data_IF_381900270611
#
_entry.id   IF_381900270611
#
_cell.length_a   1.000
_cell.length_b   1.000
_cell.length_c   1.000
_cell.angle_alpha   90.00
_cell.angle_beta   90.00
_cell.angle_gamma   90.00
#
_symmetry.space_group_name_H-M   'P 1'
#
loop_
_entity.id
_entity.type
_entity.pdbx_description
1 polymer ?
#
# COMPACT_ATOMS: atom_id res chain seq x y z
N UNK A 1 -0.33 -1.87 8.39
CA UNK A 1 -0.26 -3.18 9.54
C UNK A 1 -1.65 -3.44 9.21
N UNK A 2 -2.65 -3.08 9.73
CA UNK A 2 -4.32 -3.50 9.58
C UNK A 2 -4.68 -3.60 8.27
N UNK A 3 -4.23 -2.93 7.20
CA UNK A 3 -4.61 -3.33 6.01
C UNK A 3 -3.91 -5.11 5.38
N UNK A 4 -2.95 -5.34 5.83
CA UNK A 4 -2.47 -6.86 5.66
C UNK A 4 -2.86 -8.03 6.63
N UNK A 5 -3.19 -7.70 7.91
CA UNK A 5 -4.21 -8.27 8.79
C UNK A 5 -5.79 -8.09 8.20
N UNK A 6 -6.09 -7.41 7.47
CA UNK A 6 -8.09 -7.71 7.27
C UNK A 6 -7.69 -8.62 5.79
N UNK A 7 -6.78 -8.23 4.85
CA UNK A 7 -6.47 -9.28 3.79
C UNK A 7 -6.44 -9.96 4.22
N UNK A 8 -5.65 -10.99 5.06
CA UNK A 8 -5.13 -12.06 5.48
C UNK A 8 -5.84 -13.13 6.37
N UNK A 9 -7.35 -12.36 6.46
CA UNK A 9 -9.08 -13.17 6.82
C UNK A 9 -9.75 -13.12 6.19
N UNK A 10 -9.62 -12.86 4.56
CA UNK A 10 -10.76 -12.98 3.86
C UNK A 10 -9.97 -14.01 2.70
N UNK A 11 -8.93 -14.89 2.97
CA UNK A 11 -8.64 -16.13 2.33
C UNK A 11 -8.99 -17.30 1.97
N UNK A 12 -10.27 -17.13 2.66
CA UNK A 12 -11.37 -18.05 2.23
C UNK A 12 -12.57 -18.33 1.66
N UNK A 13 -12.02 -16.94 0.60
CA UNK A 13 -12.83 -16.48 -0.57
C UNK A 13 -12.07 -17.11 -1.77
N UNK A 14 -12.39 -18.42 -2.06
CA UNK A 14 -11.52 -19.08 -2.95
C UNK A 14 -11.47 -18.37 -4.46
N UNK A 15 -12.58 -17.82 -4.87
CA UNK A 15 -13.18 -17.40 -6.27
C UNK A 15 -12.18 -15.86 -6.38
N UNK A 16 -11.77 -15.17 -4.85
CA UNK A 16 -11.17 -14.05 -4.96
C UNK A 16 -9.97 -13.87 -4.47
N UNK A 17 -8.92 -15.47 -4.41
CA UNK A 17 -7.78 -16.02 -3.19
C UNK A 17 -6.60 -15.06 -4.38
N UNK A 18 -6.63 -14.84 -5.57
CA UNK A 18 -5.49 -14.42 -6.63
C UNK A 18 -5.16 -13.10 -6.57
N UNK A 19 -6.58 -12.00 -5.95
CA UNK A 19 -6.87 -10.36 -5.82
C UNK A 19 -6.78 -10.35 -4.73
N UNK A 20 -7.21 -11.00 -3.60
CA UNK A 20 -6.19 -10.70 -1.80
C UNK A 20 -5.12 -11.28 -1.94
N UNK A 21 -4.46 -12.23 -2.40
CA UNK A 21 -3.10 -12.44 -2.56
C UNK A 21 -2.45 -10.94 -3.25
N UNK A 22 -2.91 -10.93 -4.40
CA UNK A 22 -2.06 -9.32 -4.76
C UNK A 22 -2.21 -7.99 -3.97
N UNK A 23 -3.10 -7.74 -3.38
CA UNK A 23 -3.53 -6.72 -2.50
C UNK A 23 -2.62 -6.82 -1.37
N UNK A 24 -2.46 -7.89 -1.02
CA UNK A 24 -1.58 -8.08 0.16
C UNK A 24 -0.43 -8.38 0.19
N UNK A 25 0.49 -8.79 -1.30
CA UNK A 25 1.57 -8.43 -1.67
C UNK A 25 2.16 -6.78 -1.63
N UNK A 26 0.92 -6.05 -2.34
CA UNK A 26 1.14 -4.43 -2.67
C UNK A 26 1.42 -3.83 -1.06
N UNK A 27 0.30 -4.28 -0.18
CA UNK A 27 0.44 -3.66 1.31
C UNK A 27 1.69 -4.30 1.84
N UNK A 28 1.92 -5.37 1.60
CA UNK A 28 3.24 -5.53 2.25
C UNK A 28 4.66 -4.95 1.12
N UNK A 29 4.76 -4.31 0.43
CA UNK A 29 5.43 -3.67 -0.23
C UNK A 29 5.53 -2.21 -0.24
N UNK A 30 3.83 -1.63 -0.07
CA UNK A 30 3.95 -0.24 0.79
C UNK A 30 4.50 -0.15 2.09
N UNK A 31 4.39 -1.42 2.87
CA UNK A 31 4.54 -1.30 4.44
C UNK A 31 6.38 -1.02 4.60
N UNK A 32 7.04 -1.81 3.76
CA UNK A 32 7.99 -2.43 3.21
C UNK A 32 8.95 -1.05 3.29
N UNK A 33 8.41 -0.26 2.40
CA UNK A 33 8.81 0.84 1.26
C UNK A 33 8.86 1.93 2.40
N UNK A 34 7.86 2.49 3.09
CA UNK A 34 8.17 2.96 4.50
C UNK A 34 8.80 2.89 5.36
N UNK A 35 9.17 1.50 5.89
CA UNK A 35 10.42 1.01 6.67
C UNK A 35 11.88 1.47 6.40
N UNK A 36 11.81 0.90 4.99
CA UNK A 36 12.72 1.35 4.21
C UNK A 36 13.65 2.91 3.95
N UNK A 37 12.45 3.59 3.89
CA UNK A 37 12.32 5.58 3.93
C UNK A 37 12.63 5.72 5.28
N UNK A 38 13.05 5.00 6.85
CA UNK A 38 12.72 5.86 7.86
C UNK A 38 13.44 6.80 7.81
N UNK A 39 14.69 6.90 7.55
CA UNK A 39 15.40 8.31 7.42
C UNK A 39 15.21 9.18 7.29
N UNK A 40 14.06 9.37 6.18
CA UNK A 40 13.53 10.30 5.51
C UNK A 40 12.55 11.02 6.28
N UNK A 41 11.35 9.78 6.51
CA UNK A 41 10.18 9.52 7.14
C UNK A 41 9.95 9.56 8.74
N UNK A 42 10.93 8.99 9.38
CA UNK A 42 11.09 8.58 10.69
C UNK A 42 11.77 10.03 11.51
N UNK A 43 12.17 10.98 11.27
CA UNK A 43 12.82 11.81 11.74
C UNK A 43 11.84 12.83 12.29
N UNK A 44 12.29 13.75 13.07
CA UNK A 44 11.13 14.37 13.43
C UNK A 44 10.61 15.60 12.89
N UNK A 45 11.41 16.13 12.11
CA UNK A 45 11.23 17.08 10.86
C UNK A 45 11.14 17.26 9.79
N UNK A 46 10.64 15.69 9.60
CA UNK A 46 9.86 15.41 8.05
C UNK A 46 9.41 16.24 7.04
N UNK A 47 9.87 16.30 5.95
CA UNK A 47 9.41 17.29 5.32
C UNK A 47 7.88 17.36 4.68
N UNK A 48 6.91 18.33 4.39
CA UNK A 48 5.62 18.34 3.57
C UNK A 48 5.88 17.35 2.39
N UNK A 49 7.55 17.66 1.29
CA UNK A 49 7.70 16.72 0.29
C UNK A 49 7.59 15.59 0.40
N UNK A 50 8.47 14.97 1.86
CA UNK A 50 8.84 13.55 1.71
C UNK A 50 8.02 12.72 2.14
N UNK A 51 6.94 13.31 3.03
CA UNK A 51 5.05 13.30 3.71
C UNK A 51 4.93 12.02 2.36
N UNK A 52 4.76 13.89 1.23
CA UNK A 52 3.83 13.68 0.12
C UNK A 52 4.28 12.48 -1.27
N UNK A 53 5.50 12.25 -1.56
CA UNK A 53 6.37 11.58 -1.54
C UNK A 53 6.09 9.78 -1.19
N UNK A 54 5.59 9.61 0.22
CA UNK A 54 5.48 8.32 0.73
C UNK A 54 3.78 7.89 0.38
N UNK A 55 2.79 9.13 0.56
CA UNK A 55 1.16 8.89 0.93
C UNK A 55 0.20 9.75 -0.03
N UNK A 56 1.08 11.12 -0.61
CA UNK A 56 -0.08 11.34 -1.57
C UNK A 56 0.22 10.57 -3.11
N UNK A 57 -0.93 10.01 -3.34
CA UNK A 57 -0.54 9.06 -4.61
C UNK A 57 -0.55 9.99 -6.25
N UNK A 58 -0.97 11.09 -6.29
CA UNK A 58 -0.65 11.89 -7.20
C UNK A 58 0.01 13.10 -7.08
N UNK A 59 1.40 13.06 -6.31
CA UNK A 59 2.27 13.54 -5.86
C UNK A 59 3.55 13.47 -7.36
N UNK A 60 3.91 14.55 -7.99
CA UNK A 60 5.05 14.46 -9.30
C UNK A 60 6.25 13.07 -8.94
N UNK A 61 6.72 13.11 -7.58
CA UNK A 61 7.60 11.94 -7.52
C UNK A 61 6.91 11.36 -5.94
N UNK A 62 6.68 10.00 -6.35
CA UNK A 62 6.61 8.59 -5.75
C UNK A 62 7.35 8.04 -5.02
N UNK A 63 8.58 8.13 -4.88
CA UNK A 63 9.99 7.70 -4.85
C UNK A 63 9.74 6.63 -3.13
N UNK A 64 9.09 7.30 -2.30
CA UNK A 64 9.23 6.74 -0.94
C UNK A 64 8.01 6.29 -0.23
N UNK A 65 6.86 5.78 -1.57
CA UNK A 65 6.23 5.20 -0.88
C UNK A 65 4.71 5.12 -1.49
N UNK A 66 4.56 6.41 -2.25
CA UNK A 66 3.21 7.04 -2.98
C UNK A 66 3.02 6.01 -4.29
N UNK A 67 3.97 5.55 -4.85
CA UNK A 67 3.92 4.77 -6.24
C UNK A 67 3.03 3.03 -5.22
N UNK A 68 3.51 2.70 -4.39
CA UNK A 68 3.31 1.48 -3.66
C UNK A 68 1.68 1.15 -3.17
N UNK A 69 1.72 2.70 -2.31
CA UNK A 69 0.08 2.83 -2.27
C UNK A 69 -0.56 2.96 -3.32
N UNK A 70 -0.32 3.35 -4.56
CA UNK A 70 -0.78 3.90 -5.61
C UNK A 70 -1.30 2.15 -6.33
N UNK A 71 0.02 1.28 -6.44
CA UNK A 71 -0.21 0.19 -6.89
C UNK A 71 -1.26 -0.97 -5.71
N UNK A 72 -1.29 -0.41 -4.43
CA UNK A 72 -1.85 -0.96 -3.35
C UNK A 72 -3.46 -0.31 -3.86
N UNK A 73 -3.41 0.63 -3.83
CA UNK A 73 -5.58 1.28 -4.20
C UNK A 73 -6.05 0.55 -5.34
N UNK A 74 -4.83 0.36 -6.49
CA UNK A 74 -5.36 -0.18 -7.66
C UNK A 74 -5.87 -1.73 -7.67
N UNK A 75 -4.88 -2.28 -6.48
CA UNK A 75 -5.30 -4.18 -6.66
C UNK A 75 -6.30 -4.50 -5.92
N UNK A 76 -6.77 -3.44 -4.55
CA UNK A 76 -8.24 -3.43 -4.11
C UNK A 76 -9.01 -2.67 -4.70
N UNK A 77 -8.92 -1.68 -5.47
CA UNK A 77 -10.08 -1.42 -6.24
C UNK A 77 -10.60 -2.66 -7.29
N UNK A 78 -9.41 -3.69 -8.01
CA UNK A 78 -9.61 -4.68 -8.78
C UNK A 78 -10.64 -5.59 -7.70
N UNK A 79 -10.12 -6.12 -6.75
CA UNK A 79 -10.52 -6.89 -5.73
C UNK A 79 -12.51 -6.61 -5.38
N UNK A 80 -12.45 -5.38 -5.12
CA UNK A 80 -14.03 -4.94 -4.66
C UNK A 80 -14.80 -5.17 -5.86
N UNK A 81 -14.40 -4.69 -6.85
CA UNK A 81 -15.22 -5.60 -8.67
C UNK A 81 -14.95 -6.21 -8.70
N UNK A 82 -14.74 -7.55 -8.28
CA UNK A 82 -14.68 -8.57 -8.47
C UNK A 82 -15.63 -9.40 -7.01
N UNK A 83 -15.53 -8.92 -5.89
CA UNK A 83 -16.54 -9.12 -5.23
C UNK A 83 -18.09 -8.53 -5.03
N UNK A 84 -17.96 -7.48 -6.22
CA UNK A 84 -19.51 -7.50 -6.56
C UNK A 84 -20.39 -8.15 -7.29
#
# INVERSE_FOLDING_TARGET
>A
TVIIEKLSTLKHVEELKEKITKAKDCSEKFAGKLKNEHASLGKKDATDDDAKKAILKTHGNTDKGAKELKDLSDSVESLVKAAK
#
